data_IF_944143395311
#
_entry.id   IF_944143395311
#
_cell.length_a   1.000
_cell.length_b   1.000
_cell.length_c   1.000
_cell.angle_alpha   90.00
_cell.angle_beta   90.00
_cell.angle_gamma   90.00
#
_symmetry.space_group_name_H-M   'P 1'
#
loop_
_entity.id
_entity.type
_entity.pdbx_description
1 polymer ?
#
# COMPACT_ATOMS: atom_id res chain seq x y z
N UNK A 1 45.12 2.63 -40.07
CA UNK A 1 44.54 3.27 -39.91
C UNK A 1 42.63 2.32 -39.00
N UNK A 2 42.86 1.76 -37.92
CA UNK A 2 42.02 1.03 -37.21
C UNK A 2 41.10 1.60 -36.00
N UNK A 3 40.08 1.94 -36.25
CA UNK A 3 39.22 2.61 -35.69
C UNK A 3 38.61 2.26 -34.82
N UNK A 4 39.64 2.38 -33.19
CA UNK A 4 38.88 1.71 -32.47
C UNK A 4 37.03 2.30 -31.80
N UNK A 5 35.89 1.19 -31.84
CA UNK A 5 34.67 1.65 -31.25
C UNK A 5 34.73 1.52 -29.96
N UNK A 6 34.71 3.22 -29.28
CA UNK A 6 34.49 3.36 -28.25
C UNK A 6 32.84 2.97 -27.89
N UNK A 7 32.50 1.95 -27.23
CA UNK A 7 31.28 2.40 -26.94
C UNK A 7 30.72 2.86 -25.69
N UNK A 8 29.96 4.29 -25.80
CA UNK A 8 30.15 5.30 -25.01
C UNK A 8 29.10 4.98 -24.58
N UNK A 9 29.09 3.96 -22.79
CA UNK A 9 27.72 3.64 -22.25
C UNK A 9 27.49 5.37 -21.95
N UNK A 10 25.96 5.82 -22.19
CA UNK A 10 25.68 6.51 -22.09
C UNK A 10 25.28 6.74 -20.54
N UNK A 11 26.16 7.83 -19.75
CA UNK A 11 26.01 7.87 -18.36
C UNK A 11 24.70 8.58 -18.25
N UNK A 12 23.80 7.72 -17.50
CA UNK A 12 22.52 8.87 -16.82
C UNK A 12 22.78 10.17 -16.60
N UNK A 13 22.01 11.04 -16.61
CA UNK A 13 22.49 12.32 -15.40
C UNK A 13 22.45 11.56 -14.09
N UNK A 14 23.09 12.70 -12.82
CA UNK A 14 22.60 12.46 -11.69
C UNK A 14 20.93 12.53 -11.46
N UNK A 15 20.26 11.63 -10.80
CA UNK A 15 19.11 11.85 -10.08
C UNK A 15 18.94 13.44 -9.78
N UNK A 16 18.52 14.30 -9.99
CA UNK A 16 17.76 15.26 -9.46
C UNK A 16 17.64 15.23 -7.43
N UNK A 17 18.26 15.88 -6.59
CA UNK A 17 18.43 15.96 -5.39
C UNK A 17 17.35 15.14 -4.28
N UNK A 18 17.25 14.23 -4.06
CA UNK A 18 16.07 13.81 -3.04
C UNK A 18 15.32 14.87 -2.54
N UNK A 19 14.33 15.66 -2.40
CA UNK A 19 13.44 16.26 -1.71
C UNK A 19 12.68 15.86 -0.71
N UNK A 20 12.56 15.52 0.01
CA UNK A 20 11.86 14.69 1.57
C UNK A 20 10.45 15.87 1.62
N UNK A 21 9.96 15.38 1.48
CA UNK A 21 7.95 15.37 1.64
C UNK A 21 7.71 14.79 2.87
N UNK A 22 6.85 15.41 3.38
CA UNK A 22 6.30 14.99 5.21
C UNK A 22 7.23 14.62 5.89
N UNK A 23 8.00 15.25 6.11
CA UNK A 23 8.92 15.52 7.17
C UNK A 23 9.84 14.57 7.34
N UNK A 24 9.77 13.83 6.32
CA UNK A 24 10.98 13.18 5.55
C UNK A 24 11.55 11.53 6.65
N UNK A 25 12.37 11.02 6.28
CA UNK A 25 12.32 10.20 7.36
C UNK A 25 11.50 9.74 8.81
N UNK A 26 11.25 10.75 9.91
CA UNK A 26 10.31 10.47 11.24
C UNK A 26 9.26 10.63 10.51
N UNK A 27 8.39 11.35 9.79
CA UNK A 27 7.62 11.76 8.82
C UNK A 27 7.01 10.35 8.94
N UNK A 28 7.82 9.03 7.37
CA UNK A 28 7.62 8.15 7.57
C UNK A 28 7.08 7.49 8.15
N UNK A 29 8.50 7.25 9.10
CA UNK A 29 8.28 6.05 10.71
C UNK A 29 6.60 6.53 11.20
N UNK A 30 6.52 7.55 11.56
CA UNK A 30 5.04 8.11 12.33
C UNK A 30 3.64 7.77 11.40
N UNK A 31 3.40 7.69 9.89
CA UNK A 31 2.47 7.49 9.58
C UNK A 31 2.70 5.82 9.37
N UNK A 32 3.89 4.70 9.26
CA UNK A 32 3.85 3.28 9.21
C UNK A 32 3.54 2.85 10.51
N UNK A 33 3.77 3.45 11.36
CA UNK A 33 3.64 3.38 12.93
C UNK A 33 1.96 3.60 13.56
N UNK A 34 1.06 4.91 12.92
CA UNK A 34 0.81 5.51 13.84
C UNK A 34 -0.63 5.44 13.49
N UNK A 35 -1.07 5.25 11.95
CA UNK A 35 -1.86 5.15 11.35
C UNK A 35 -2.42 3.85 11.55
N UNK A 36 -2.00 2.36 11.56
CA UNK A 36 -2.41 0.99 11.72
C UNK A 36 -3.01 1.55 13.54
N UNK A 37 -1.95 2.24 14.27
CA UNK A 37 -2.48 1.83 15.55
C UNK A 37 -4.08 2.50 15.44
N UNK A 38 -4.20 3.39 14.98
CA UNK A 38 -5.05 4.15 14.96
C UNK A 38 -6.27 3.82 14.33
N UNK A 39 -6.58 2.60 13.54
CA UNK A 39 -7.17 1.86 13.02
C UNK A 39 -7.22 0.66 13.93
N UNK A 40 -6.85 0.38 14.90
CA UNK A 40 -7.13 -0.66 15.70
C UNK A 40 -7.63 -0.22 17.08
N UNK A 41 -7.19 1.28 17.15
CA UNK A 41 -7.39 2.08 18.38
C UNK A 41 -8.94 2.39 18.38
N UNK A 42 -9.43 2.66 16.88
CA UNK A 42 -10.91 2.95 16.61
C UNK A 42 -11.99 1.52 16.77
N UNK A 43 -11.22 0.55 16.23
CA UNK A 43 -12.06 -0.64 16.60
C UNK A 43 -11.96 -1.04 17.77
N UNK A 44 -11.13 -0.69 18.55
CA UNK A 44 -11.17 -1.78 20.28
C UNK A 44 -11.91 -0.37 21.03
N UNK A 45 -12.46 0.83 20.47
CA UNK A 45 -12.78 1.59 20.91
C UNK A 45 -13.93 2.34 21.24
N UNK A 46 -14.61 1.45 19.54
CA UNK A 46 -16.15 1.52 19.80
C UNK A 46 -16.67 0.17 20.01
N UNK A 47 -17.38 0.02 21.04
CA UNK A 47 -17.94 -0.90 21.77
C UNK A 47 -18.90 -0.87 21.47
N UNK A 48 -19.91 -2.48 21.41
CA UNK A 48 -21.63 -2.25 21.62
C UNK A 48 -21.63 -2.20 23.22
N UNK A 49 -22.73 -0.94 23.81
CA UNK A 49 -22.75 -0.73 24.77
C UNK A 49 -21.46 0.40 25.61
N UNK A 50 -20.87 1.28 24.69
CA UNK A 50 -20.46 1.89 25.62
C UNK A 50 -20.11 3.19 24.77
N UNK A 51 -20.57 3.06 23.49
CA UNK A 51 -19.79 4.34 22.24
C UNK A 51 -18.61 4.17 22.02
N UNK A 52 -18.23 5.14 21.33
CA UNK A 52 -16.65 5.60 21.14
C UNK A 52 -16.30 6.38 21.78
N UNK A 53 -16.25 6.11 23.03
CA UNK A 53 -15.07 6.74 23.95
C UNK A 53 -13.73 6.66 24.08
N UNK A 54 -12.86 7.51 23.51
CA UNK A 54 -11.80 7.32 23.58
C UNK A 54 -10.62 6.83 25.19
N UNK A 55 -10.45 5.14 25.01
CA UNK A 55 -9.53 4.29 25.98
C UNK A 55 -8.83 5.32 27.22
N UNK A 56 -8.11 6.66 26.49
CA UNK A 56 -7.25 7.19 27.28
C UNK A 56 -7.94 8.30 28.42
N UNK A 57 -9.85 8.23 27.98
CA UNK A 57 -9.96 9.42 28.67
C UNK A 57 -11.21 7.95 30.59
N UNK A 58 -10.83 6.57 30.55
CA UNK A 58 -11.05 5.94 31.47
C UNK A 58 -9.36 5.73 31.95
N UNK A 59 -9.13 6.06 33.01
CA UNK A 59 -7.35 5.39 33.57
C UNK A 59 -7.37 4.21 33.95
N UNK A 60 -8.23 3.33 34.14
CA UNK A 60 -8.84 1.82 34.65
C UNK A 60 -8.24 1.03 33.28
N UNK A 61 -8.94 1.53 32.09
CA UNK A 61 -8.60 0.51 30.94
C UNK A 61 -7.40 1.37 29.86
N UNK A 62 -6.13 0.20 30.27
CA UNK A 62 -5.14 1.18 29.59
C UNK A 62 -5.37 1.81 28.28
N UNK A 63 -4.23 2.31 27.78
CA UNK A 63 -4.06 2.82 26.57
C UNK A 63 -4.19 1.68 25.38
N UNK A 64 -4.04 0.75 25.62
CA UNK A 64 -4.47 -0.84 24.63
C UNK A 64 -5.13 -1.32 25.91
N UNK A 65 -5.62 -2.75 25.38
CA UNK A 65 -6.07 -3.97 25.73
C UNK A 65 -4.65 -4.99 25.98
N UNK A 66 -4.02 -4.93 25.63
CA UNK A 66 -2.81 -6.13 26.11
C UNK A 66 -1.28 -5.33 25.83
N UNK A 67 -0.96 -4.15 26.13
CA UNK A 67 0.36 -3.28 25.42
C UNK A 67 0.79 -2.68 26.65
N UNK A 68 1.72 -3.80 28.07
CA UNK A 68 2.30 -2.32 29.05
C UNK A 68 3.31 -1.70 28.69
N UNK A 69 2.89 -0.51 28.30
CA UNK A 69 3.77 0.44 28.10
C UNK A 69 4.88 0.68 28.99
N UNK A 70 4.71 0.64 30.49
CA UNK A 70 5.48 0.53 31.56
C UNK A 70 7.09 0.02 31.52
N UNK A 71 6.94 -0.95 30.65
CA UNK A 71 7.89 -2.12 30.85
C UNK A 71 8.60 -2.17 29.48
N UNK A 72 9.33 -1.24 28.93
CA UNK A 72 9.67 -1.66 27.17
C UNK A 72 10.52 -3.16 26.64
N UNK A 73 11.15 -3.69 27.68
CA UNK A 73 11.51 -4.96 27.34
C UNK A 73 9.87 -6.45 27.11
N UNK A 74 9.16 -5.92 27.58
CA UNK A 74 7.82 -6.80 27.01
C UNK A 74 7.25 -6.20 26.11
N UNK A 75 7.54 -5.44 25.39
CA UNK A 75 7.10 -5.11 24.16
C UNK A 75 6.71 -5.87 23.18
N UNK A 76 7.83 -6.50 22.50
CA UNK A 76 7.99 -7.27 21.11
C UNK A 76 6.79 -8.26 21.65
N UNK A 77 7.08 -9.26 22.49
CA UNK A 77 6.56 -10.34 22.76
C UNK A 77 5.04 -10.34 23.17
N UNK A 78 4.63 -8.36 23.95
CA UNK A 78 3.04 -8.63 23.89
C UNK A 78 2.65 -8.03 22.47
N UNK A 79 3.26 -7.46 21.57
CA UNK A 79 3.18 -6.98 20.51
C UNK A 79 2.81 -8.07 19.27
N UNK A 80 3.96 -9.30 19.20
CA UNK A 80 3.74 -10.55 18.99
C UNK A 80 2.12 -11.26 19.24
N UNK A 81 2.06 -11.78 20.66
CA UNK A 81 0.72 -11.97 21.03
C UNK A 81 -0.19 -11.64 20.69
N UNK A 82 -0.17 -10.01 20.53
CA UNK A 82 -1.89 -9.52 20.00
C UNK A 82 -1.41 -9.36 18.17
N UNK A 83 -0.53 -9.55 17.69
CA UNK A 83 -0.66 -10.04 16.13
C UNK A 83 -1.44 -11.33 16.30
N UNK A 84 -0.93 -12.08 16.89
CA UNK A 84 -1.25 -13.42 16.55
C UNK A 84 -2.79 -13.44 17.23
N UNK A 85 -3.22 -12.67 18.40
CA UNK A 85 -4.53 -12.75 18.59
C UNK A 85 -5.70 -11.67 17.60
N UNK A 86 -5.17 -11.64 16.68
CA UNK A 86 -5.55 -10.41 16.16
C UNK A 86 -5.70 -10.89 13.97
N UNK A 87 -5.29 -12.29 14.16
CA UNK A 87 -4.82 -13.17 13.03
C UNK A 87 -6.01 -13.97 12.49
N UNK A 88 -6.66 -13.69 11.57
CA UNK A 88 -8.11 -15.00 11.08
C UNK A 88 -7.86 -15.14 9.98
N UNK A 89 -7.63 -16.58 9.71
CA UNK A 89 -7.11 -17.13 8.43
C UNK A 89 -8.33 -16.95 7.59
N UNK A 90 -9.89 -17.11 7.60
CA UNK A 90 -10.80 -16.99 7.26
C UNK A 90 -10.85 -15.22 6.26
N UNK A 91 -10.61 -14.47 6.92
CA UNK A 91 -10.73 -12.84 6.98
C UNK A 91 -9.61 -12.59 5.65
N UNK A 92 -8.41 -13.30 6.49
CA UNK A 92 -7.25 -13.35 5.11
C UNK A 92 -7.79 -13.82 4.06
N UNK A 93 -7.83 -14.90 3.89
CA UNK A 93 -8.32 -15.49 2.50
C UNK A 93 -9.53 -14.74 1.69
N UNK A 94 -10.54 -14.86 2.19
CA UNK A 94 -11.53 -14.05 1.91
C UNK A 94 -10.57 -12.70 1.39
N UNK A 95 -10.11 -11.64 1.78
CA UNK A 95 -9.44 -10.26 1.60
C UNK A 95 -8.30 -10.31 0.22
N UNK A 96 -7.55 -12.02 0.63
CA UNK A 96 -7.19 -11.74 -0.45
C UNK A 96 -7.54 -12.42 -1.89
N UNK A 97 -8.63 -13.09 -1.86
CA UNK A 97 -9.35 -13.64 -3.30
C UNK A 97 -9.95 -12.25 -3.63
N UNK A 98 -10.49 -11.23 -2.73
CA UNK A 98 -10.83 -10.07 -3.23
C UNK A 98 -9.76 -9.23 -4.21
N UNK A 99 -9.01 -9.43 -3.37
CA UNK A 99 -7.59 -8.57 -4.22
C UNK A 99 -6.92 -9.25 -5.25
N UNK A 100 -7.15 -10.18 -5.66
CA UNK A 100 -6.94 -11.54 -6.92
C UNK A 100 -8.26 -10.95 -7.92
N UNK A 101 -9.42 -11.11 -7.50
CA UNK A 101 -11.04 -10.92 -8.21
C UNK A 101 -10.20 -9.18 -8.47
N UNK A 102 -9.83 -7.99 -7.92
CA UNK A 102 -9.73 -6.76 -8.44
C UNK A 102 -8.81 -6.94 -9.67
N UNK A 103 -7.92 -7.47 -9.47
CA UNK A 103 -6.49 -7.82 -10.33
C UNK A 103 -6.82 -8.56 -11.48
N UNK A 104 -7.98 -9.44 -11.68
CA UNK A 104 -8.12 -10.20 -12.84
C UNK A 104 -9.29 -9.44 -13.51
N UNK A 105 -10.22 -8.36 -12.29
CA UNK A 105 -10.98 -7.23 -13.26
C UNK A 105 -10.40 -6.70 -14.12
N UNK A 106 -9.44 -6.18 -13.43
CA UNK A 106 -8.32 -5.07 -14.25
C UNK A 106 -7.76 -5.50 -15.37
N UNK A 107 -7.67 -6.78 -15.95
CA UNK A 107 -6.98 -7.22 -16.94
C UNK A 107 -8.11 -7.11 -17.75
N UNK A 108 -9.44 -8.88 -16.86
CA UNK A 108 -10.46 -8.73 -17.97
C UNK A 108 -11.94 -8.05 -18.38
N UNK A 109 -11.73 -6.44 -17.40
CA UNK A 109 -13.25 -5.82 -18.12
C UNK A 109 -12.77 -4.84 -18.49
N UNK A 110 -13.51 -5.02 -20.17
CA UNK A 110 -12.49 -3.90 -21.10
C UNK A 110 -12.59 -2.19 -20.58
N UNK A 111 -11.57 -1.66 -20.72
CA UNK A 111 -11.65 -0.15 -20.62
C UNK A 111 -11.14 0.96 -21.47
N UNK A 112 -11.30 2.12 -21.26
CA UNK A 112 -10.57 2.60 -22.09
C UNK A 112 -9.04 3.48 -21.65
N UNK A 113 -8.28 3.28 -22.67
CA UNK A 113 -6.78 3.36 -22.17
C UNK A 113 -6.50 4.96 -22.96
N UNK A 114 -5.99 5.91 -21.72
CA UNK A 114 -6.28 7.09 -21.60
C UNK A 114 -4.18 7.21 -20.92
N UNK A 115 -3.90 8.11 -21.94
CA UNK A 115 -2.27 8.50 -21.49
C UNK A 115 -2.61 9.79 -20.28
N UNK A 116 -1.81 9.11 -19.63
CA UNK A 116 -1.37 10.08 -18.09
C UNK A 116 -1.00 11.56 -18.46
N UNK A 117 -0.20 12.24 -17.30
CA UNK A 117 0.59 13.36 -17.53
C UNK A 117 2.11 12.87 -17.99
N UNK A 118 3.02 13.66 -18.50
CA UNK A 118 4.18 13.35 -18.85
C UNK A 118 4.74 12.94 -17.87
N UNK A 119 5.63 12.11 -17.60
CA UNK A 119 6.50 11.89 -16.83
C UNK A 119 8.05 12.10 -16.74
N UNK A 120 8.09 13.15 -16.71
CA UNK A 120 9.22 13.99 -16.27
C UNK A 120 9.47 13.78 -15.29
N UNK A 121 11.22 13.52 -15.46
CA UNK A 121 11.65 13.64 -13.85
C UNK A 121 11.83 15.14 -13.50
N UNK A 122 11.51 15.47 -12.24
CA UNK A 122 11.37 17.02 -11.93
C UNK A 122 12.67 17.59 -12.02
N UNK A 123 12.17 18.21 -12.84
CA UNK A 123 13.60 19.38 -13.37
C UNK A 123 14.10 19.69 -14.12
N UNK A 124 12.85 19.51 -15.19
CA UNK A 124 13.11 19.85 -16.56
C UNK A 124 14.02 19.11 -17.78
N UNK A 125 14.97 17.97 -17.10
CA UNK A 125 16.18 16.96 -17.64
C UNK A 125 15.57 16.25 -18.08
N UNK A 126 15.66 15.74 -19.46
CA UNK A 126 15.22 14.88 -20.05
C UNK A 126 15.89 13.27 -19.56
N UNK A 127 15.00 12.70 -18.87
CA UNK A 127 15.16 11.54 -19.11
C UNK A 127 15.67 10.44 -20.41
N UNK A 128 17.24 10.54 -20.27
CA UNK A 128 18.02 10.27 -21.56
C UNK A 128 17.47 10.77 -22.84
N UNK A 129 17.74 11.71 -23.69
CA UNK A 129 16.99 12.53 -25.01
C UNK A 129 15.89 12.11 -25.33
N UNK A 130 15.68 10.75 -25.40
CA UNK A 130 14.61 9.99 -26.31
C UNK A 130 13.46 9.44 -25.63
N UNK A 131 13.58 9.98 -24.14
CA UNK A 131 12.49 9.64 -23.31
C UNK A 131 11.57 11.40 -22.77
N UNK A 132 11.71 12.47 -23.10
CA UNK A 132 11.64 13.59 -22.25
C UNK A 132 10.33 14.38 -22.48
N UNK A 133 9.21 13.18 -23.41
CA UNK A 133 7.87 13.69 -23.46
C UNK A 133 7.28 11.84 -22.96
N UNK A 134 7.73 10.95 -22.34
CA UNK A 134 7.44 9.47 -22.14
C UNK A 134 5.59 9.62 -21.13
N UNK A 135 4.53 9.34 -22.10
CA UNK A 135 3.39 9.25 -20.95
C UNK A 135 2.89 7.64 -20.67
N UNK A 136 2.51 7.51 -19.91
CA UNK A 136 2.02 6.61 -18.85
C UNK A 136 0.68 6.20 -19.93
N UNK A 137 0.49 4.88 -20.49
CA UNK A 137 -0.94 4.22 -20.49
C UNK A 137 -1.48 3.72 -19.77
N UNK A 138 -3.21 4.32 -18.84
CA UNK A 138 -2.94 3.83 -17.86
C UNK A 138 -4.87 3.07 -18.67
N UNK A 139 -5.05 1.83 -18.28
CA UNK A 139 -6.70 1.53 -18.88
C UNK A 139 -7.50 1.92 -17.62
N UNK A 140 -8.44 2.71 -17.81
CA UNK A 140 -9.56 2.98 -17.19
C UNK A 140 -10.76 2.42 -17.08
N UNK A 141 -11.02 0.96 -16.60
CA UNK A 141 -12.33 0.43 -16.40
C UNK A 141 -12.89 0.23 -14.77
N UNK A 142 -12.40 1.30 -13.61
CA UNK A 142 -13.17 1.45 -12.13
C UNK A 142 -14.59 1.38 -11.96
N UNK A 143 -15.42 2.52 -13.25
CA UNK A 143 -16.32 2.25 -12.99
C UNK A 143 -17.08 0.87 -13.46
N UNK A 144 -16.80 0.48 -14.31
CA UNK A 144 -17.72 -0.97 -15.28
C UNK A 144 -17.09 -2.09 -14.07
N UNK A 145 -15.57 -2.32 -13.16
CA UNK A 145 -15.53 -3.29 -12.39
C UNK A 145 -16.82 -2.71 -10.70
N UNK A 146 -17.06 -1.27 -10.57
CA UNK A 146 -17.90 -1.25 -9.13
C UNK A 146 -19.19 -1.74 -9.90
N UNK A 147 -19.70 -1.09 -11.25
CA UNK A 147 -21.02 -1.92 -11.81
C UNK A 147 -20.87 -3.40 -11.39
N UNK A 148 -20.02 -3.97 -12.04
CA UNK A 148 -20.16 -5.40 -11.81
C UNK A 148 -20.13 -5.63 -10.59
N UNK A 149 -19.31 -5.41 -9.38
CA UNK A 149 -19.34 -5.65 -8.12
C UNK A 149 -20.57 -5.59 -7.59
N UNK A 150 -21.12 -4.10 -8.11
CA UNK A 150 -22.86 -3.96 -7.50
C UNK A 150 -23.56 -4.84 -8.14
N UNK A 151 -23.79 -4.99 -9.19
CA UNK A 151 -24.69 -6.25 -9.77
C UNK A 151 -24.46 -7.43 -8.86
N UNK A 152 -22.77 -8.27 -8.61
CA UNK A 152 -23.20 -9.19 -7.71
C UNK A 152 -23.21 -9.05 -6.42
N UNK A 153 -23.29 -7.95 -5.98
CA UNK A 153 -23.74 -7.42 -4.27
C UNK A 153 -25.39 -7.91 -4.43
N UNK A 154 -26.18 -7.52 -5.10
CA UNK A 154 -27.53 -6.87 -5.41
C UNK A 154 -28.09 -8.75 -5.99
N UNK A 155 -26.99 -9.42 -6.64
CA UNK A 155 -27.78 -10.80 -6.87
C UNK A 155 -27.79 -11.58 -5.65
N UNK A 156 -26.27 -11.47 -4.86
CA UNK A 156 -26.50 -12.02 -3.78
C UNK A 156 -27.23 -11.64 -2.58
N UNK A 157 -27.86 -10.62 -2.70
CA UNK A 157 -28.91 -10.29 -1.73
C UNK A 157 -30.19 -10.86 -2.22
N UNK A 158 -30.37 -10.91 -3.24
CA UNK A 158 -31.68 -11.78 -3.14
C UNK A 158 -31.79 -13.07 -3.44
N UNK A 159 -30.59 -13.75 -3.41
CA UNK A 159 -30.32 -15.24 -4.16
C UNK A 159 -30.37 -15.58 -2.58
N UNK A 160 -29.60 -15.01 -1.73
CA UNK A 160 -28.90 -15.38 -0.12
C UNK A 160 -29.42 -14.30 0.72
N UNK A 161 -30.41 -13.36 0.96
CA UNK A 161 -30.30 -12.37 1.77
C UNK A 161 -28.91 -11.92 2.43
N UNK A 162 -28.99 -11.12 2.97
CA UNK A 162 -27.88 -10.51 4.30
C UNK A 162 -26.86 -11.39 5.07
N UNK A 163 -27.13 -12.78 4.72
CA UNK A 163 -26.48 -13.50 5.82
C UNK A 163 -24.91 -13.57 5.72
N UNK A 164 -24.77 -13.59 4.30
CA UNK A 164 -23.40 -13.48 3.17
C UNK A 164 -22.32 -12.43 3.86
N UNK A 165 -23.20 -11.26 4.07
CA UNK A 165 -22.21 -9.94 4.57
C UNK A 165 -22.20 -10.40 6.14
N UNK A 166 -22.77 -10.68 7.28
CA UNK A 166 -22.79 -10.96 8.81
C UNK A 166 -20.94 -11.26 8.78
N UNK A 167 -20.35 -11.60 7.70
CA UNK A 167 -19.35 -12.32 7.45
C UNK A 167 -18.32 -10.89 7.65
N UNK A 168 -18.29 -9.87 7.58
CA UNK A 168 -17.60 -8.83 7.27
C UNK A 168 -17.45 -7.83 8.80
N UNK A 169 -18.72 -8.33 9.44
CA UNK A 169 -19.15 -7.89 10.63
C UNK A 169 -18.56 -8.73 11.53
N UNK A 170 -18.42 -9.92 11.48
CA UNK A 170 -18.23 -10.91 12.32
C UNK A 170 -16.58 -11.21 12.40
N UNK A 171 -15.81 -10.84 11.12
CA UNK A 171 -14.26 -11.52 11.23
C UNK A 171 -13.54 -9.73 10.76
N UNK A 172 -14.46 -8.91 11.11
CA UNK A 172 -14.02 -7.23 11.10
C UNK A 172 -12.86 -7.14 11.43
N UNK A 173 -12.07 -7.35 12.32
CA UNK A 173 -10.79 -7.07 13.01
C UNK A 173 -9.36 -8.21 12.40
N UNK A 174 -10.15 -9.07 12.10
CA UNK A 174 -9.45 -10.26 10.99
C UNK A 174 -9.25 -9.51 9.11
N UNK A 175 -9.95 -8.38 8.85
CA UNK A 175 -9.83 -8.22 7.77
C UNK A 175 -9.00 -6.41 8.11
N UNK A 176 -8.80 -6.04 9.06
CA UNK A 176 -7.82 -5.29 9.75
C UNK A 176 -6.64 -5.72 9.55
N UNK A 177 -6.09 -6.69 9.86
CA UNK A 177 -5.05 -7.41 10.01
C UNK A 177 -4.64 -7.51 8.48
N UNK A 178 -5.79 -8.27 8.11
CA UNK A 178 -4.91 -8.74 6.61
C UNK A 178 -4.82 -7.65 5.88
N UNK A 179 -5.47 -6.78 5.95
CA UNK A 179 -4.89 -5.44 4.96
C UNK A 179 -3.95 -4.63 4.77
N UNK A 180 -3.38 -4.69 6.42
CA UNK A 180 -2.25 -4.28 7.04
C UNK A 180 -1.11 -5.18 6.17
N UNK A 181 -1.39 -6.51 6.69
CA UNK A 181 -0.26 -7.27 5.88
C UNK A 181 -0.16 -7.40 4.54
N UNK A 182 -1.16 -7.68 3.37
CA UNK A 182 -1.26 -6.80 2.51
C UNK A 182 -0.55 -5.56 1.94
N UNK A 183 -0.83 -4.82 2.23
CA UNK A 183 -0.37 -3.08 2.09
C UNK A 183 1.22 -3.57 1.99
N UNK A 184 1.90 -3.96 3.62
CA UNK A 184 3.25 -4.11 3.59
C UNK A 184 3.68 -4.84 3.16
N UNK A 185 3.16 -6.16 2.27
CA UNK A 185 4.17 -7.29 1.67
C UNK A 185 3.54 -6.64 0.11
N UNK A 186 2.69 -5.64 -0.34
CA UNK A 186 3.15 -5.09 -1.38
C UNK A 186 4.24 -3.99 -1.84
N UNK A 187 4.04 -3.18 -0.81
CA UNK A 187 5.09 -2.29 -0.14
C UNK A 187 6.50 -2.41 -0.81
N UNK A 188 6.69 -4.19 0.17
CA UNK A 188 7.94 -4.45 0.04
C UNK A 188 8.19 -5.55 -1.17
N UNK A 189 7.09 -5.76 -2.00
CA UNK A 189 6.95 -6.14 -3.01
C UNK A 189 7.74 -5.14 -4.22
N UNK A 190 7.10 -4.20 -4.29
CA UNK A 190 7.06 -3.19 -5.48
C UNK A 190 8.68 -2.51 -5.32
N UNK A 191 8.84 -2.13 -3.19
CA UNK A 191 10.07 -1.39 -3.48
C UNK A 191 11.45 -2.92 -3.82
N UNK A 192 11.55 -4.00 -3.48
CA UNK A 192 12.41 -4.91 -4.17
C UNK A 192 12.17 -5.11 -5.70
N UNK A 193 10.93 -4.86 -6.31
CA UNK A 193 10.87 -4.77 -7.64
C UNK A 193 11.44 -3.53 -8.30
N UNK A 194 11.63 -2.51 -7.89
CA UNK A 194 11.91 -1.30 -8.59
C UNK A 194 13.51 -1.67 -8.87
N UNK A 195 14.11 -2.40 -8.29
CA UNK A 195 15.33 -2.49 -8.46
C UNK A 195 15.81 -2.93 -9.61
N UNK A 196 14.57 -4.17 -10.08
CA UNK A 196 15.09 -5.25 -11.40
C UNK A 196 15.17 -4.30 -12.36
N UNK A 197 15.72 -4.24 -13.70
CA UNK A 197 15.54 -4.08 -14.55
C UNK A 197 14.77 -3.81 -15.52
N UNK A 198 14.24 -2.89 -16.30
CA UNK A 198 13.14 -3.06 -17.10
C UNK A 198 13.17 -3.93 -18.70
N UNK A 199 12.48 -4.43 -19.21
CA UNK A 199 12.26 -5.33 -20.17
C UNK A 199 13.07 -4.68 -21.08
N UNK A 200 13.46 -3.85 -21.26
CA UNK A 200 14.65 -3.03 -21.87
C UNK A 200 15.85 -2.60 -21.45
N UNK A 201 16.28 -3.61 -20.50
CA UNK A 201 17.25 -3.71 -19.57
C UNK A 201 17.91 -2.24 -19.14
N UNK A 202 17.08 -1.16 -19.10
CA UNK A 202 17.00 -0.14 -18.57
C UNK A 202 16.22 0.36 -17.31
N UNK A 203 16.94 1.42 -16.25
CA UNK A 203 16.56 1.46 -14.83
C UNK A 203 15.22 1.95 -14.96
N UNK A 204 14.03 1.45 -13.95
CA UNK A 204 13.26 1.91 -13.95
C UNK A 204 13.16 3.56 -13.86
N UNK A 205 11.24 4.10 -14.63
CA UNK A 205 11.35 5.84 -14.33
C UNK A 205 10.51 5.87 -12.68
N UNK A 206 11.37 6.19 -11.55
CA UNK A 206 10.99 5.95 -9.96
C UNK A 206 10.75 7.54 -10.04
N UNK A 207 9.86 7.97 -9.11
CA UNK A 207 9.29 8.85 -8.43
C UNK A 207 10.73 9.94 -7.83
N UNK A 208 10.36 10.50 -7.51
CA UNK A 208 11.46 12.04 -7.34
C UNK A 208 11.90 11.53 -5.82
N UNK A 209 10.47 11.69 -4.81
CA UNK A 209 10.38 10.88 -3.55
C UNK A 209 10.84 9.98 -2.93
N UNK A 210 10.69 8.70 -4.12
CA UNK A 210 11.15 7.62 -4.27
C UNK A 210 12.19 7.21 -4.13
N UNK A 211 13.59 7.90 -4.07
CA UNK A 211 14.66 7.81 -4.59
C UNK A 211 15.70 8.29 -3.63
N UNK A 212 15.35 8.57 -2.67
CA UNK A 212 16.65 9.01 -1.78
C UNK A 212 17.20 8.45 -1.28
N UNK A 213 17.38 7.10 -1.27
CA UNK A 213 18.50 5.90 -0.49
C UNK A 213 18.22 6.36 0.96
N UNK A 214 17.27 6.29 1.99
CA UNK A 214 16.97 5.78 2.59
C UNK A 214 16.21 4.80 2.47
N UNK A 215 16.31 3.52 3.26
CA UNK A 215 15.24 2.48 2.71
C UNK A 215 14.17 2.45 3.31
N UNK A 216 13.89 3.11 4.71
CA UNK A 216 12.31 3.32 5.45
C UNK A 216 11.47 4.27 4.84
N UNK A 217 12.17 5.78 4.35
CA UNK A 217 10.83 6.30 3.64
C UNK A 217 11.23 5.86 1.91
N UNK A 218 11.76 5.57 1.24
CA UNK A 218 11.80 4.90 -0.06
C UNK A 218 10.63 3.92 0.00
N UNK A 219 10.63 2.76 0.85
CA UNK A 219 9.83 1.53 1.52
C UNK A 219 8.62 2.71 1.26
N UNK A 220 8.14 3.91 1.19
CA UNK A 220 6.43 4.16 2.15
C UNK A 220 6.46 5.19 0.44
N UNK A 221 7.29 5.43 -0.45
CA UNK A 221 6.70 6.41 -1.31
C UNK A 221 7.53 5.72 -2.47
N UNK A 222 8.32 4.69 -3.07
CA UNK A 222 8.73 4.51 -3.84
C UNK A 222 7.75 3.74 -5.08
N UNK A 223 7.20 4.51 -6.42
CA UNK A 223 6.28 4.02 -7.06
C UNK A 223 7.19 3.63 -8.60
#
# INVERSE_FOLDING_TARGET
MSKRLQSTRRQTPPNPKPEYEFLGPPGAVGMLTVLPLITYGLYFNCREGFGCVPAFWDSKDGIWPSVNLSKPQDLLPDLYKFLLSTWDTDAFLVYSAFMVFLFVAYFVIPGNVVEGTIVGGVGGSPLTKDRSNYKLKYKVNALRTMMLIGVMFAATLWTKGVTPFLFLHSHFLGLITASLVWTFGVSIFVYVWSFLPDSNGQEKILAVGGNTGNMIYDVSERL
#
